data_IF_843116547717
#
_entry.id   IF_843116547717
#
_cell.length_a   1.000
_cell.length_b   1.000
_cell.length_c   1.000
_cell.angle_alpha   90.00
_cell.angle_beta   90.00
_cell.angle_gamma   90.00
#
_symmetry.space_group_name_H-M   'P 1'
#
loop_
_entity.id
_entity.type
_entity.pdbx_description
1 polymer ?
#
# COMPACT_ATOMS: atom_id res chain seq x y z
N UNK A 1 -15.73 1.51 -4.78
CA UNK A 1 -15.25 1.26 -3.62
C UNK A 1 -14.66 0.39 -2.93
N UNK A 2 -13.35 0.53 -2.15
CA UNK A 2 -12.44 -0.10 -1.73
C UNK A 2 -12.44 -1.63 -1.16
N UNK A 3 -12.31 -2.50 -1.09
CA UNK A 3 -12.57 -3.19 -0.02
C UNK A 3 -11.12 -4.44 -0.03
N UNK A 4 -11.05 -4.67 1.26
CA UNK A 4 -9.90 -6.24 0.90
C UNK A 4 -9.78 -6.98 -0.20
N UNK A 5 -11.34 -7.52 -0.53
CA UNK A 5 -11.84 -8.82 -0.79
C UNK A 5 -11.70 -8.33 -2.62
N UNK A 6 -11.82 -6.89 -3.22
CA UNK A 6 -12.00 -6.66 -3.80
C UNK A 6 -9.90 -6.15 -4.63
N UNK A 7 -9.19 -5.88 -3.47
CA UNK A 7 -7.70 -5.47 -3.80
C UNK A 7 -7.06 -7.15 -3.83
N UNK A 8 -7.45 -8.13 -3.26
CA UNK A 8 -7.21 -9.36 -3.22
C UNK A 8 -7.53 -10.16 -4.68
N UNK A 9 -8.34 -9.88 -5.30
CA UNK A 9 -8.79 -10.35 -6.67
C UNK A 9 -7.97 -9.26 -7.47
N UNK A 10 -7.07 -8.49 -7.03
CA UNK A 10 -6.51 -8.01 -8.35
C UNK A 10 -5.06 -8.13 -7.35
N UNK A 11 -4.76 -8.85 -6.60
CA UNK A 11 -3.56 -9.05 -6.19
C UNK A 11 -1.57 -9.21 -7.01
N UNK A 12 -2.27 -10.35 -7.57
CA UNK A 12 -0.86 -10.93 -8.79
C UNK A 12 -0.80 -9.21 -9.51
N UNK A 13 -1.55 -8.63 -10.11
CA UNK A 13 -0.99 -7.02 -10.56
C UNK A 13 -0.71 -6.07 -9.77
N UNK A 14 -1.46 -5.48 -8.67
CA UNK A 14 -0.89 -5.74 -7.66
C UNK A 14 0.74 -5.45 -7.50
N UNK A 15 1.05 -6.76 -6.69
CA UNK A 15 2.38 -7.24 -6.67
C UNK A 15 3.52 -6.82 -7.22
N UNK A 16 2.64 -7.44 -8.99
CA UNK A 16 3.71 -7.10 -10.04
C UNK A 16 4.42 -6.00 -10.53
N UNK A 17 3.23 -4.93 -9.88
CA UNK A 17 3.51 -2.97 -10.18
C UNK A 17 4.48 -3.12 -8.99
N UNK A 18 4.23 -3.67 -7.53
CA UNK A 18 5.43 -3.41 -6.84
C UNK A 18 6.65 -3.85 -6.62
N UNK A 19 7.13 -5.30 -7.48
CA UNK A 19 8.28 -5.54 -7.70
C UNK A 19 8.84 -4.82 -8.50
N UNK A 20 8.41 -4.07 -9.49
CA UNK A 20 9.38 -3.09 -10.77
C UNK A 20 9.62 -2.00 -9.92
N UNK A 21 9.25 -1.68 -8.53
CA UNK A 21 9.35 -0.20 -8.11
C UNK A 21 10.57 -0.92 -6.95
N UNK A 22 10.86 -2.06 -6.58
CA UNK A 22 11.76 -2.77 -5.31
C UNK A 22 10.81 -3.03 -4.25
N UNK A 23 9.72 -3.25 -4.58
CA UNK A 23 9.19 -3.31 -2.97
C UNK A 23 8.77 -5.03 -3.59
N UNK A 24 8.96 -5.79 -2.28
CA UNK A 24 8.62 -7.26 -2.11
C UNK A 24 7.40 -7.15 -0.75
N UNK A 25 6.76 -6.52 -0.04
CA UNK A 25 5.66 -6.80 0.75
C UNK A 25 5.05 -5.64 0.76
N UNK A 26 2.96 -5.48 0.32
CA UNK A 26 2.61 -4.45 0.99
C UNK A 26 1.23 -5.19 1.86
N UNK A 27 1.20 -4.43 2.77
CA UNK A 27 0.21 -4.59 3.56
C UNK A 27 -0.79 -3.32 3.66
N UNK A 28 -2.41 -3.41 3.85
CA UNK A 28 -3.02 -2.28 3.69
C UNK A 28 -3.54 -2.23 5.01
N UNK A 29 -3.42 -0.44 5.34
CA UNK A 29 -4.00 -0.12 6.88
C UNK A 29 -4.98 0.61 6.40
N UNK A 30 -5.44 1.74 7.52
CA UNK A 30 -6.28 2.19 7.41
C UNK A 30 -8.21 2.38 7.38
N UNK A 31 -8.59 3.01 6.58
CA UNK A 31 -10.26 2.90 6.47
C UNK A 31 -10.26 1.72 5.45
N UNK A 32 -9.84 1.08 4.33
CA UNK A 32 -10.00 0.17 3.93
C UNK A 32 -9.63 -1.11 4.08
N UNK A 33 -8.77 -1.59 5.43
CA UNK A 33 -8.72 -2.73 5.71
C UNK A 33 -9.34 -2.30 7.30
N UNK A 34 -10.24 -1.99 7.55
CA UNK A 34 -10.99 -1.72 8.67
C UNK A 34 -12.57 -2.06 7.96
N UNK A 35 -12.27 -1.82 6.96
CA UNK A 35 -13.78 -2.04 6.16
C UNK A 35 -14.74 -0.95 6.11
N UNK A 36 -13.99 0.36 6.62
CA UNK A 36 -14.75 1.35 6.70
C UNK A 36 -14.35 2.13 5.39
N UNK A 37 -14.00 2.28 4.54
CA UNK A 37 -13.85 2.84 3.17
C UNK A 37 -14.91 3.32 2.49
N UNK A 38 -15.24 4.57 2.43
CA UNK A 38 -16.04 5.41 1.15
C UNK A 38 -15.26 5.66 -0.06
N UNK A 39 -16.28 5.92 -1.06
CA UNK A 39 -16.04 6.55 -2.44
C UNK A 39 -14.95 7.30 -2.30
N UNK A 40 -14.50 8.14 -1.23
CA UNK A 40 -13.33 9.14 -1.48
C UNK A 40 -12.52 8.71 -1.03
N UNK A 41 -12.43 7.61 0.02
CA UNK A 41 -11.39 7.21 0.72
C UNK A 41 -9.95 7.23 -0.35
N UNK A 42 -8.67 7.32 0.26
CA UNK A 42 -7.48 6.93 0.09
C UNK A 42 -7.02 5.67 0.23
N UNK A 43 -6.17 4.70 -0.40
CA UNK A 43 -5.73 3.29 -0.27
C UNK A 43 -4.09 3.58 0.62
N UNK A 44 -4.62 2.88 1.96
CA UNK A 44 -3.33 2.98 2.66
C UNK A 44 -2.20 2.37 3.00
N UNK A 45 -1.16 1.62 2.16
CA UNK A 45 -0.65 1.01 2.27
C UNK A 45 0.76 1.06 2.75
N UNK A 46 0.99 0.09 3.77
CA UNK A 46 2.16 -0.45 4.48
C UNK A 46 3.44 -1.40 3.33
N UNK A 47 4.74 -0.65 3.45
CA UNK A 47 5.28 -1.36 2.04
C UNK A 47 6.68 -1.71 2.25
N UNK A 48 7.11 -2.63 2.34
CA UNK A 48 8.52 -2.81 2.34
C UNK A 48 9.53 -3.33 1.09
N UNK A 49 10.85 -2.05 1.08
CA UNK A 49 10.97 -1.88 -0.20
C UNK A 49 12.39 -2.59 0.22
N UNK A 50 13.20 -3.11 -0.72
CA UNK A 50 14.33 -3.95 -1.17
C UNK A 50 15.46 -2.43 -0.47
N UNK A 51 16.37 -2.78 0.42
CA UNK A 51 17.83 -1.83 0.24
C UNK A 51 18.23 -1.24 -0.95
N UNK A 52 18.49 -0.07 -0.27
CA UNK A 52 18.76 0.97 -1.33
C UNK A 52 17.87 1.11 -2.61
N UNK A 53 16.59 1.66 -2.05
CA UNK A 53 15.58 1.53 -2.72
C UNK A 53 15.12 3.24 -3.19
N UNK A 54 15.23 4.06 -3.94
CA UNK A 54 15.11 5.12 -3.94
C UNK A 54 13.94 6.23 -3.70
N UNK A 55 13.95 7.26 -3.64
CA UNK A 55 12.86 7.58 -3.52
C UNK A 55 12.15 7.90 -5.07
N UNK A 56 12.68 8.03 -5.89
CA UNK A 56 12.12 7.61 -6.88
C UNK A 56 11.27 6.42 -7.53
N UNK A 57 11.58 5.43 -6.83
CA UNK A 57 10.97 4.27 -6.45
C UNK A 57 10.03 4.10 -5.86
N UNK A 58 9.63 4.68 -4.65
CA UNK A 58 8.40 5.52 -3.62
C UNK A 58 7.25 6.34 -4.22
N UNK A 59 8.15 7.16 -5.66
CA UNK A 59 7.23 7.46 -6.20
C UNK A 59 6.52 7.24 -7.03
N UNK A 60 7.34 6.92 -7.60
CA UNK A 60 7.04 5.69 -8.99
C UNK A 60 5.63 4.59 -8.29
N UNK A 61 6.05 4.01 -7.41
CA UNK A 61 4.88 2.95 -7.05
C UNK A 61 3.49 3.76 -6.46
N UNK A 62 3.50 4.50 -5.75
CA UNK A 62 2.40 5.35 -5.70
C UNK A 62 1.84 5.34 -6.86
N UNK A 63 2.77 5.96 -7.60
CA UNK A 63 1.44 6.50 -8.88
C UNK A 63 1.05 5.72 -10.10
N UNK A 64 1.94 4.57 -9.96
CA UNK A 64 1.60 2.93 -10.64
C UNK A 64 0.56 2.65 -10.10
N UNK A 65 0.13 2.68 -9.08
CA UNK A 65 -0.60 1.66 -7.92
C UNK A 65 -2.01 3.06 -8.35
N UNK A 66 -2.11 3.84 -8.19
CA UNK A 66 -3.06 4.85 -8.51
C UNK A 66 -3.42 5.00 -9.93
N UNK A 67 -2.49 4.49 -10.87
CA UNK A 67 -2.97 4.68 -12.74
C UNK A 67 -3.75 3.44 -13.13
N UNK A 68 -3.20 2.50 -12.12
CA UNK A 68 -3.93 0.50 -12.10
C UNK A 68 -4.90 0.63 -11.42
N UNK A 69 -5.34 1.24 -10.39
CA UNK A 69 -6.50 1.51 -9.38
C UNK A 69 -7.68 1.92 -9.64
N UNK A 70 -6.80 3.49 -9.94
CA UNK A 70 -8.10 4.62 -10.23
C UNK A 70 -8.30 5.48 -8.99
N UNK A 71 -7.85 5.41 -8.05
CA UNK A 71 -7.65 6.15 -6.73
C UNK A 71 -6.88 6.15 -5.84
N UNK A 72 -6.38 7.57 -5.27
CA UNK A 72 -5.70 8.19 -4.54
C UNK A 72 -4.82 7.31 -3.30
N UNK A 73 -3.57 6.70 -3.41
CA UNK A 73 -2.58 5.65 -2.29
C UNK A 73 -1.72 6.60 -2.29
N UNK A 74 -2.07 5.85 -0.64
CA UNK A 74 -0.55 6.87 0.19
C UNK A 74 0.10 5.43 0.68
N UNK A 75 1.37 5.55 0.51
CA UNK A 75 2.33 4.45 0.58
C UNK A 75 3.19 4.92 1.82
N UNK A 76 3.75 4.14 2.90
CA UNK A 76 4.31 4.24 3.66
C UNK A 76 5.30 3.19 4.05
N UNK A 77 6.50 3.67 3.81
CA UNK A 77 7.81 2.59 4.08
C UNK A 77 7.51 2.15 5.38
N UNK A 78 7.32 0.57 5.59
CA UNK A 78 7.71 0.14 7.08
C UNK A 78 8.89 0.66 8.01
N UNK A 79 10.03 0.61 7.35
CA UNK A 79 10.93 0.79 7.80
C UNK A 79 11.07 2.45 8.45
N UNK A 80 10.17 3.71 7.85
CA UNK A 80 9.82 4.38 8.35
C UNK A 80 9.14 4.53 9.94
N UNK A 81 7.98 3.74 10.09
CA UNK A 81 7.55 3.71 11.42
C UNK A 81 8.62 3.83 12.64
N UNK A 82 7.87 4.50 13.14
CA UNK A 82 8.32 4.92 14.95
C UNK A 82 7.99 4.49 16.02
N UNK A 83 7.92 3.73 16.99
CA UNK A 83 7.33 3.78 18.10
C UNK A 83 5.79 4.08 18.27
N UNK A 84 5.64 5.12 17.89
CA UNK A 84 4.12 6.18 17.59
C UNK A 84 3.19 5.14 16.75
N UNK A 85 3.85 5.31 15.77
CA UNK A 85 3.27 4.13 14.60
C UNK A 85 2.88 2.93 14.93
N UNK A 86 3.29 2.36 16.09
CA UNK A 86 2.65 0.89 16.40
C UNK A 86 1.54 0.54 15.89
N UNK A 87 0.19 1.13 15.72
CA UNK A 87 -0.99 1.78 15.47
C UNK A 87 -1.05 1.00 14.10
N UNK A 88 -0.20 1.36 13.44
CA UNK A 88 -0.63 1.15 11.63
C UNK A 88 -0.15 -0.27 11.67
N UNK A 89 1.24 -1.13 11.93
CA UNK A 89 1.94 -2.06 11.98
C UNK A 89 0.51 -2.86 12.51
N UNK A 90 -0.13 -2.88 13.52
CA UNK A 90 -1.09 -3.90 14.31
C UNK A 90 -2.53 -4.11 13.55
N UNK A 91 -2.85 -2.71 12.80
CA UNK A 91 -3.84 -2.78 11.87
C UNK A 91 -3.54 -3.64 10.44
N UNK A 92 -2.40 -3.38 10.37
CA UNK A 92 -1.95 -3.70 9.06
C UNK A 92 -2.43 -4.96 8.48
N UNK A 93 -3.03 -5.31 7.18
CA UNK A 93 -3.47 -6.56 6.80
C UNK A 93 -2.78 -6.85 5.45
N UNK A 94 -1.96 -8.03 5.62
CA UNK A 94 -1.27 -8.32 3.90
C UNK A 94 -1.98 -8.52 3.25
N UNK A 95 -1.55 -8.28 1.87
CA UNK A 95 -2.54 -8.36 0.61
C UNK A 95 -1.90 -9.57 0.08
#
# INVERSE_FOLDING_TARGET
MLTMEGLRRRRAEILGVARKRRAHRIAVFGSVARGEAHPDSDLDLLVDFEPGTSLLDHIGLFQDLEDLLGVGVDVVARSALKPRDDHIRAEAVDL
#
